data_IF_609741767625
#
_entry.id   IF_609741767625
#
_cell.length_a   1.000
_cell.length_b   1.000
_cell.length_c   1.000
_cell.angle_alpha   90.00
_cell.angle_beta   90.00
_cell.angle_gamma   90.00
#
_symmetry.space_group_name_H-M   'P 1'
#
loop_
_entity.id
_entity.type
_entity.pdbx_description
1 polymer ?
#
# COMPACT_ATOMS: atom_id res chain seq x y z
N UNK A 1 26.16 -27.86 53.30
CA UNK A 1 24.60 -27.72 52.72
C UNK A 1 24.39 -26.25 52.76
N UNK A 2 24.69 -25.31 53.35
CA UNK A 2 24.68 -24.14 53.98
C UNK A 2 24.81 -23.05 52.91
N UNK A 3 26.19 -23.34 52.50
CA UNK A 3 27.12 -22.49 51.58
C UNK A 3 26.32 -22.80 50.16
N UNK A 4 25.58 -23.39 49.81
CA UNK A 4 25.39 -23.33 48.66
C UNK A 4 23.87 -23.20 48.26
N UNK A 5 23.50 -22.60 49.63
CA UNK A 5 21.82 -21.67 49.46
C UNK A 5 22.22 -20.28 49.31
N UNK A 6 23.47 -19.68 49.87
CA UNK A 6 24.10 -18.46 50.05
C UNK A 6 24.50 -18.28 48.35
N UNK A 7 25.05 -19.25 47.70
CA UNK A 7 25.33 -19.02 45.94
C UNK A 7 23.82 -18.89 45.30
N UNK A 8 22.72 -19.61 45.54
CA UNK A 8 21.99 -19.32 44.72
C UNK A 8 20.99 -18.00 45.12
N UNK A 9 21.35 -17.81 46.46
CA UNK A 9 20.68 -16.43 46.50
C UNK A 9 21.17 -15.04 45.65
N UNK A 10 22.60 -15.14 45.82
CA UNK A 10 23.17 -14.22 44.86
C UNK A 10 23.17 -14.02 43.42
N UNK A 11 22.93 -15.67 42.83
CA UNK A 11 22.52 -15.58 41.04
C UNK A 11 21.35 -15.03 41.55
N UNK A 12 20.40 -14.88 42.25
CA UNK A 12 19.12 -14.91 41.65
C UNK A 12 18.52 -13.32 42.18
N UNK A 13 19.58 -12.19 42.85
CA UNK A 13 19.26 -10.84 42.92
C UNK A 13 20.42 -10.46 41.32
N UNK A 14 21.47 -11.10 41.31
CA UNK A 14 22.23 -10.45 39.72
C UNK A 14 21.61 -10.80 38.65
N UNK A 15 20.43 -11.65 38.60
CA UNK A 15 19.74 -11.76 37.74
C UNK A 15 18.19 -11.31 37.39
N UNK A 16 18.47 -10.41 38.36
CA UNK A 16 17.41 -9.36 38.26
C UNK A 16 17.88 -7.78 37.57
N UNK A 17 18.74 -7.52 38.34
CA UNK A 17 20.13 -6.72 37.94
C UNK A 17 20.25 -6.54 36.24
N UNK A 18 20.82 -7.85 36.14
CA UNK A 18 21.21 -7.93 34.32
C UNK A 18 19.43 -8.08 33.61
N UNK A 19 18.27 -8.22 34.57
CA UNK A 19 17.36 -8.38 33.66
C UNK A 19 16.99 -6.64 33.11
N UNK A 20 17.31 -5.83 34.20
CA UNK A 20 16.95 -4.34 34.04
C UNK A 20 17.78 -3.88 33.15
N UNK A 21 18.93 -4.67 33.31
CA UNK A 21 19.86 -3.95 31.94
C UNK A 21 20.06 -4.20 31.06
N UNK A 22 19.19 -5.91 30.46
CA UNK A 22 18.67 -6.17 29.34
C UNK A 22 17.21 -5.42 29.19
N UNK A 23 16.68 -5.30 30.15
CA UNK A 23 15.28 -4.25 29.53
C UNK A 23 15.80 -2.71 28.92
N UNK A 24 16.50 -2.42 29.42
CA UNK A 24 17.07 -1.20 29.02
C UNK A 24 17.96 -0.98 27.65
N UNK A 25 18.52 -2.16 27.23
CA UNK A 25 18.41 -2.54 26.19
C UNK A 25 17.91 -2.45 24.70
N UNK A 26 16.41 -2.82 25.20
CA UNK A 26 15.32 -2.79 24.77
C UNK A 26 14.67 -0.82 24.49
N UNK A 27 15.20 -0.21 25.24
CA UNK A 27 15.24 1.05 25.23
C UNK A 27 15.77 1.58 23.61
N UNK A 28 16.94 0.72 23.05
CA UNK A 28 17.11 1.31 21.79
C UNK A 28 16.52 1.03 20.65
N UNK A 29 15.03 0.08 20.73
CA UNK A 29 13.94 0.01 19.73
C UNK A 29 13.18 1.95 19.89
N UNK A 30 13.57 2.82 20.69
CA UNK A 30 13.25 4.38 20.88
C UNK A 30 14.02 5.20 19.64
N UNK A 31 15.30 4.00 19.28
CA UNK A 31 16.10 4.98 17.79
C UNK A 31 14.89 4.50 16.74
N UNK A 32 13.99 4.17 16.83
CA UNK A 32 12.71 4.10 15.95
C UNK A 32 12.02 5.23 15.92
N UNK A 33 12.12 6.56 16.88
CA UNK A 33 11.46 7.69 16.71
C UNK A 33 12.87 9.18 16.24
N UNK A 34 13.80 8.05 16.25
CA UNK A 34 14.63 9.04 15.25
C UNK A 34 14.19 8.98 13.90
N UNK A 35 13.87 8.05 12.95
CA UNK A 35 13.05 7.87 12.27
C UNK A 35 12.02 9.23 11.84
N UNK A 36 12.00 10.06 12.87
CA UNK A 36 10.90 11.23 12.80
C UNK A 36 11.33 12.47 11.94
N UNK A 37 12.36 11.84 10.89
CA UNK A 37 13.04 13.14 10.05
C UNK A 37 12.57 12.60 8.58
N UNK A 38 12.11 11.17 8.46
CA UNK A 38 11.40 10.81 7.28
C UNK A 38 9.71 10.96 7.60
N UNK A 39 9.32 11.55 8.73
CA UNK A 39 7.82 12.02 8.85
C UNK A 39 7.36 12.99 8.15
N UNK A 40 8.31 13.92 7.56
CA UNK A 40 8.31 15.05 6.48
C UNK A 40 7.85 14.52 5.43
N UNK A 41 8.74 13.17 4.95
CA UNK A 41 8.24 12.24 3.92
C UNK A 41 6.70 11.23 3.88
N UNK A 42 6.46 11.63 5.27
CA UNK A 42 5.04 10.37 5.51
C UNK A 42 3.85 11.43 5.60
N UNK A 43 4.10 12.60 6.07
CA UNK A 43 3.30 13.66 5.65
C UNK A 43 2.71 14.15 4.70
N UNK A 44 3.39 14.03 3.48
CA UNK A 44 3.23 14.61 2.06
C UNK A 44 2.40 13.18 1.74
N UNK A 45 2.74 11.77 2.00
CA UNK A 45 2.30 10.64 1.17
C UNK A 45 0.91 10.57 1.83
N UNK A 46 1.00 11.27 3.25
CA UNK A 46 -0.44 10.83 3.70
C UNK A 46 -1.14 12.30 3.04
N UNK A 47 -1.03 13.06 2.84
CA UNK A 47 -1.72 14.31 2.38
C UNK A 47 -2.01 13.68 0.96
N UNK A 48 -0.97 13.20 0.49
CA UNK A 48 -1.41 12.18 -1.42
C UNK A 48 -2.93 11.72 -1.32
N UNK A 49 -2.37 10.67 -0.13
CA UNK A 49 -3.71 9.62 -0.25
C UNK A 49 -5.07 10.16 0.32
N UNK A 50 -4.82 11.32 1.16
CA UNK A 50 -6.03 12.24 1.81
C UNK A 50 -6.83 12.63 0.81
N UNK A 51 -6.15 13.45 -0.46
CA UNK A 51 -6.50 14.19 -1.39
C UNK A 51 -6.99 13.31 -2.55
N UNK A 52 -6.43 12.16 -2.81
CA UNK A 52 -6.39 10.57 -3.41
C UNK A 52 -7.75 10.11 -3.20
N UNK A 53 -8.46 10.29 -2.10
CA UNK A 53 -9.77 9.14 -1.52
C UNK A 53 -10.70 8.97 -1.83
N UNK A 54 -11.03 9.93 -2.94
CA UNK A 54 -12.63 10.14 -3.54
C UNK A 54 -12.46 8.59 -4.93
N UNK A 55 -10.57 8.91 -5.05
CA UNK A 55 -10.49 8.26 -6.59
C UNK A 55 -9.98 6.83 -6.16
N UNK A 56 -9.77 6.94 -4.91
CA UNK A 56 -9.18 5.57 -4.27
C UNK A 56 -10.67 4.95 -4.10
N UNK A 57 -11.22 5.41 -3.43
CA UNK A 57 -13.01 4.54 -2.78
C UNK A 57 -13.62 4.24 -4.13
N UNK A 58 -13.86 4.75 -5.19
CA UNK A 58 -14.15 4.63 -6.27
C UNK A 58 -13.93 3.34 -7.15
N UNK A 59 -12.33 3.42 -6.95
CA UNK A 59 -11.73 1.84 -7.72
C UNK A 59 -12.00 1.08 -6.71
N UNK A 60 -12.07 1.23 -4.88
CA UNK A 60 -12.03 0.39 -4.31
C UNK A 60 -13.45 -0.13 -4.57
N UNK A 61 -14.61 0.39 -4.49
CA UNK A 61 -16.28 -0.14 -5.14
C UNK A 61 -16.37 -0.77 -6.50
N UNK A 62 -15.41 -0.62 -7.65
CA UNK A 62 -15.41 -1.22 -8.63
C UNK A 62 -14.84 -2.61 -8.54
N UNK A 63 -13.64 -2.50 -7.99
CA UNK A 63 -13.02 -4.00 -7.28
C UNK A 63 -13.72 -5.07 -6.79
N UNK A 64 -14.45 -4.23 -5.45
CA UNK A 64 -15.82 -5.09 -4.65
C UNK A 64 -16.86 -5.46 -5.54
N UNK A 65 -17.26 -4.72 -6.31
CA UNK A 65 -18.45 -5.44 -7.41
C UNK A 65 -17.90 -6.40 -8.60
N UNK A 66 -17.03 -6.05 -8.91
CA UNK A 66 -15.92 -7.31 -9.41
C UNK A 66 -15.57 -8.67 -8.82
N UNK A 67 -15.59 -8.59 -7.47
CA UNK A 67 -15.35 -9.53 -6.79
C UNK A 67 -16.59 -10.42 -6.26
N UNK A 68 -17.78 -9.60 -5.93
CA UNK A 68 -18.80 -10.11 -6.18
C UNK A 68 -19.78 -10.69 -7.07
N UNK A 69 -19.36 -10.32 -8.27
CA UNK A 69 -19.64 -10.57 -9.76
C UNK A 69 -18.67 -12.30 -9.72
N UNK A 70 -17.94 -12.05 -10.01
CA UNK A 70 -17.01 -13.10 -10.29
C UNK A 70 -16.85 -14.58 -9.03
N UNK A 71 -16.95 -13.90 -8.40
CA UNK A 71 -17.17 -14.89 -7.43
C UNK A 71 -18.63 -15.69 -7.16
N UNK A 72 -19.95 -15.52 -7.20
CA UNK A 72 -21.21 -15.57 -7.77
C UNK A 72 -21.28 -16.34 -8.89
N UNK A 73 -20.22 -15.66 -10.20
CA UNK A 73 -20.34 -17.05 -11.56
C UNK A 73 -19.74 -18.03 -10.54
N UNK A 74 -18.54 -18.02 -9.77
CA UNK A 74 -17.49 -19.15 -9.68
C UNK A 74 -18.32 -20.53 -9.17
N UNK A 75 -19.35 -19.51 -7.88
CA UNK A 75 -19.97 -20.61 -7.73
C UNK A 75 -20.93 -21.24 -8.12
N UNK A 76 -21.88 -20.53 -9.15
CA UNK A 76 -22.20 -21.16 -10.11
C UNK A 76 -21.89 -22.34 -11.07
N UNK A 77 -20.50 -22.42 -11.18
CA UNK A 77 -19.89 -23.17 -12.60
C UNK A 77 -19.01 -24.22 -11.40
N UNK A 78 -18.11 -23.82 -10.25
CA UNK A 78 -17.58 -24.98 -9.47
C UNK A 78 -18.59 -25.76 -7.89
N UNK A 79 -19.30 -24.74 -7.73
CA UNK A 79 -20.56 -25.31 -6.67
C UNK A 79 -21.02 -26.50 -6.75
N UNK A 80 -21.47 -26.94 -7.66
CA UNK A 80 -22.00 -28.46 -8.25
C UNK A 80 -20.87 -29.49 -8.19
N UNK A 81 -19.53 -29.49 -8.29
CA UNK A 81 -18.33 -29.86 -9.14
C UNK A 81 -18.10 -30.68 -7.57
N UNK A 82 -18.68 -32.22 -7.34
CA UNK A 82 -18.17 -32.73 -6.29
C UNK A 82 -16.29 -33.14 -6.05
N UNK A 83 -15.93 -32.91 -5.89
CA UNK A 83 -14.58 -33.23 -5.33
C UNK A 83 -13.85 -34.31 -4.76
N UNK A 84 -12.52 -34.68 -4.35
CA UNK A 84 -12.16 -36.04 -4.41
C UNK A 84 -12.37 -35.91 -2.47
N UNK A 85 -12.77 -37.43 -1.90
CA UNK A 85 -12.97 -37.34 -0.47
C UNK A 85 -12.12 -36.77 0.64
N UNK A 86 -12.41 -35.69 1.54
CA UNK A 86 -11.52 -35.39 2.38
C UNK A 86 -10.87 -34.16 2.22
N UNK A 87 -10.99 -33.39 0.51
CA UNK A 87 -11.31 -31.98 0.19
C UNK A 87 -12.41 -30.95 0.64
N UNK A 88 -12.66 -29.95 1.50
CA UNK A 88 -14.06 -29.37 1.24
C UNK A 88 -14.24 -28.63 0.43
N UNK A 89 -15.55 -28.55 -0.36
CA UNK A 89 -15.94 -27.68 -1.58
C UNK A 89 -15.87 -26.21 -1.23
N UNK A 90 -14.85 -25.43 -1.25
CA UNK A 90 -14.60 -24.25 -1.06
C UNK A 90 -15.32 -23.26 -1.95
N UNK A 91 -16.69 -24.10 -3.29
CA UNK A 91 -16.97 -23.01 -3.70
C UNK A 91 -18.96 -23.36 -3.24
N UNK A 92 -19.04 -23.80 -1.82
CA UNK A 92 -20.20 -24.13 -1.65
C UNK A 92 -21.12 -22.97 -1.81
N UNK A 93 -20.74 -21.88 -1.08
CA UNK A 93 -21.70 -20.63 -0.93
C UNK A 93 -21.02 -19.41 -1.70
N UNK A 94 -21.70 -18.70 -2.09
CA UNK A 94 -21.00 -17.12 -2.81
C UNK A 94 -20.24 -16.72 -1.68
N UNK A 95 -20.25 -16.38 -0.26
CA UNK A 95 -18.82 -15.78 -0.15
C UNK A 95 -18.18 -16.65 -0.10
N UNK A 96 -17.98 -17.75 0.53
CA UNK A 96 -16.84 -18.54 0.15
C UNK A 96 -15.98 -18.41 -1.07
N UNK A 97 -17.06 -18.43 -2.64
CA UNK A 97 -16.05 -18.46 -3.57
C UNK A 97 -16.12 -16.64 -3.90
N UNK A 98 -16.37 -15.60 -3.20
CA UNK A 98 -16.14 -14.49 -3.29
C UNK A 98 -14.61 -14.39 -2.24
N UNK A 99 -14.77 -15.19 -0.87
CA UNK A 99 -13.13 -15.28 -0.27
C UNK A 99 -11.98 -15.46 -1.49
N UNK A 100 -12.49 -16.90 -1.98
CA UNK A 100 -10.78 -16.98 -3.21
C UNK A 100 -10.93 -16.01 -4.29
N UNK A 101 -11.57 -15.27 -4.94
CA UNK A 101 -11.74 -13.95 -5.59
C UNK A 101 -10.79 -13.32 -4.94
N UNK A 102 -11.27 -13.02 -3.63
CA UNK A 102 -10.48 -11.97 -3.24
C UNK A 102 -8.98 -11.91 -3.28
N UNK A 103 -8.81 -13.65 -2.23
CA UNK A 103 -7.33 -14.08 -2.25
C UNK A 103 -6.73 -13.90 -3.26
N UNK A 104 -6.96 -14.41 -4.76
CA UNK A 104 -6.68 -14.80 -6.07
C UNK A 104 -6.15 -13.09 -6.69
N UNK A 105 -7.30 -12.37 -6.42
CA UNK A 105 -7.25 -10.92 -7.20
C UNK A 105 -6.24 -9.93 -6.57
N UNK A 106 -6.39 -10.61 -4.81
CA UNK A 106 -5.21 -9.77 -4.35
C UNK A 106 -4.14 -10.59 -4.26
N UNK A 107 -3.96 -11.20 -5.13
CA UNK A 107 -2.39 -12.05 -5.37
C UNK A 107 -1.95 -12.54 -4.43
N UNK A 108 -2.38 -13.20 -2.70
CA UNK A 108 -2.09 -13.62 -1.40
C UNK A 108 -2.14 -15.15 -2.37
N UNK A 109 -3.10 -15.97 -2.79
CA UNK A 109 -3.12 -17.17 -3.29
C UNK A 109 -2.67 -18.53 -2.46
N UNK A 110 -3.51 -18.36 -1.57
CA UNK A 110 -3.38 -19.57 -0.44
C UNK A 110 -3.42 -20.79 -0.79
N UNK A 111 -4.38 -21.06 -2.05
CA UNK A 111 -4.16 -22.41 -2.59
C UNK A 111 -4.99 -23.41 -1.79
N UNK A 112 -5.59 -22.76 -0.54
CA UNK A 112 -6.78 -24.03 0.18
C UNK A 112 -7.74 -24.72 -0.87
N UNK A 113 -7.89 -23.40 -1.63
CA UNK A 113 -9.73 -24.06 -2.44
C UNK A 113 -8.84 -23.05 -4.15
N UNK A 114 -9.30 -24.19 -5.39
CA UNK A 114 -9.02 -23.70 -6.66
C UNK A 114 -10.09 -24.28 -7.86
N UNK A 115 -10.50 -23.52 -8.84
CA UNK A 115 -11.38 -23.98 -9.63
C UNK A 115 -10.54 -25.30 -10.29
N UNK A 116 -11.73 -26.34 -10.79
CA UNK A 116 -11.37 -27.70 -11.32
C UNK A 116 -11.73 -27.38 -12.61
N UNK A 117 -12.95 -26.73 -12.86
CA UNK A 117 -14.15 -27.00 -14.23
C UNK A 117 -12.94 -26.31 -15.22
N UNK A 118 -12.43 -26.21 -16.52
CA UNK A 118 -12.20 -25.67 -17.71
C UNK A 118 -12.98 -24.06 -17.59
N UNK A 119 -13.91 -23.76 -16.90
CA UNK A 119 -14.98 -22.71 -17.12
C UNK A 119 -14.66 -21.98 -15.85
N UNK A 120 -14.32 -22.74 -14.78
CA UNK A 120 -14.08 -22.16 -13.39
C UNK A 120 -12.39 -21.35 -14.02
N UNK A 121 -11.53 -22.51 -14.82
CA UNK A 121 -10.09 -21.51 -14.37
C UNK A 121 -9.93 -20.62 -15.99
N UNK A 122 -10.75 -20.49 -16.97
CA UNK A 122 -11.06 -19.65 -17.59
C UNK A 122 -11.43 -17.97 -16.74
N UNK A 123 -12.36 -18.04 -15.68
CA UNK A 123 -12.90 -17.10 -14.78
C UNK A 123 -11.49 -16.68 -13.74
N UNK A 124 -11.05 -17.99 -13.19
CA UNK A 124 -9.43 -17.57 -12.77
C UNK A 124 -8.78 -16.61 -12.96
N UNK A 125 -8.04 -16.97 -14.36
CA UNK A 125 -7.74 -16.36 -15.20
C UNK A 125 -7.99 -14.88 -15.48
N UNK A 126 -9.41 -14.71 -15.83
CA UNK A 126 -9.64 -12.79 -16.03
C UNK A 126 -9.64 -12.71 -14.59
N UNK A 127 -10.02 -13.14 -13.15
CA UNK A 127 -9.70 -12.71 -12.01
C UNK A 127 -8.39 -12.04 -11.76
N UNK A 128 -7.25 -12.90 -12.04
CA UNK A 128 -5.32 -12.87 -12.24
C UNK A 128 -5.65 -10.96 -12.97
N UNK A 129 -5.89 -11.01 -13.84
CA UNK A 129 -5.77 -9.68 -14.82
C UNK A 129 -6.43 -8.28 -14.32
N UNK A 130 -8.07 -8.47 -13.38
CA UNK A 130 -8.19 -7.59 -12.40
C UNK A 130 -7.62 -7.74 -11.39
N UNK A 131 -6.31 -8.26 -10.62
CA UNK A 131 -5.36 -8.27 -9.97
C UNK A 131 -4.42 -7.35 -9.97
N UNK A 132 -4.01 -7.36 -11.06
CA UNK A 132 -2.75 -6.28 -11.66
C UNK A 132 -3.60 -4.85 -11.75
N UNK A 133 -4.88 -4.81 -11.53
CA UNK A 133 -5.55 -3.34 -11.83
C UNK A 133 -5.42 -3.08 -10.32
N UNK A 134 -5.36 -3.61 -9.54
CA UNK A 134 -5.65 -3.87 -8.26
C UNK A 134 -4.37 -3.08 -7.45
N UNK A 135 -3.19 -3.22 -7.71
CA UNK A 135 -1.70 -3.02 -7.61
C UNK A 135 -1.42 -1.80 -8.30
N UNK A 136 -1.48 -1.69 -9.79
CA UNK A 136 -1.45 -0.66 -10.84
C UNK A 136 -1.58 0.90 -10.69
N UNK A 137 -3.23 0.55 -10.35
CA UNK A 137 -4.46 1.53 -10.41
C UNK A 137 -4.15 2.58 -8.89
N UNK A 138 -4.33 2.42 -7.53
CA UNK A 138 -3.69 2.91 -6.70
C UNK A 138 -2.49 3.41 -6.47
N UNK A 139 -1.72 2.85 -7.32
CA UNK A 139 0.00 3.71 -7.27
C UNK A 139 0.13 4.43 -8.01
N UNK A 140 -0.66 4.59 -9.33
CA UNK A 140 -0.56 5.16 -10.24
C UNK A 140 -1.23 6.83 -9.79
N UNK A 141 -2.52 7.01 -8.99
CA UNK A 141 -3.35 7.28 -8.43
C UNK A 141 -2.51 8.30 -7.69
N UNK A 142 -1.88 7.74 -6.52
CA UNK A 142 -0.84 8.16 -5.19
C UNK A 142 0.48 8.95 -5.72
N UNK A 143 0.98 8.18 -6.95
CA UNK A 143 2.48 8.78 -7.60
C UNK A 143 2.21 9.94 -8.55
N UNK A 144 0.94 10.30 -8.78
CA UNK A 144 0.36 11.11 -9.50
C UNK A 144 -0.04 12.42 -8.82
N UNK A 145 -0.21 11.94 -7.50
CA UNK A 145 -0.99 13.17 -6.40
C UNK A 145 0.55 13.69 -5.87
N UNK A 146 1.34 12.77 -5.67
CA UNK A 146 2.56 13.02 -5.12
C UNK A 146 3.16 13.80 -5.82
N UNK A 147 3.56 13.38 -7.39
CA UNK A 147 4.33 14.34 -7.80
C UNK A 147 3.62 15.81 -8.35
N UNK A 148 2.57 15.70 -8.42
CA UNK A 148 2.09 17.59 -7.97
C UNK A 148 1.88 17.94 -7.08
N UNK A 149 2.17 17.11 -5.60
CA UNK A 149 2.72 17.61 -4.21
C UNK A 149 4.18 18.06 -3.58
N UNK A 150 4.99 17.24 -4.33
CA UNK A 150 5.85 16.99 -4.08
C UNK A 150 6.53 18.35 -4.13
N UNK A 151 7.98 18.97 -4.22
CA UNK A 151 8.51 19.86 -3.69
C UNK A 151 8.09 20.84 -5.21
N UNK A 152 6.96 21.90 -4.89
CA UNK A 152 6.82 22.99 -6.38
C UNK A 152 7.92 23.56 -6.31
N UNK A 153 8.55 23.04 -6.90
CA UNK A 153 10.09 24.10 -7.69
C UNK A 153 9.44 25.45 -7.94
N UNK A 154 8.81 26.16 -7.15
CA UNK A 154 9.47 27.35 -7.51
C UNK A 154 7.72 28.34 -8.01
N UNK A 155 6.90 27.56 -8.15
CA UNK A 155 5.74 27.79 -9.15
C UNK A 155 5.00 29.48 -8.31
N UNK A 156 5.44 29.88 -7.53
CA UNK A 156 5.08 30.87 -7.23
C UNK A 156 5.71 32.02 -6.28
N UNK A 157 6.97 31.96 -6.20
CA UNK A 157 7.55 33.52 -6.34
C UNK A 157 7.11 34.21 -7.03
N UNK A 158 5.86 35.21 -6.76
CA UNK A 158 5.18 35.92 -7.43
C UNK A 158 6.03 36.75 -8.25
N UNK A 159 6.99 36.88 -9.50
CA UNK A 159 7.62 37.81 -10.14
C UNK A 159 7.04 38.48 -10.92
N UNK A 160 7.30 39.81 -10.45
CA UNK A 160 6.92 41.14 -11.12
C UNK A 160 7.62 41.12 -12.81
N UNK A 161 8.05 39.96 -13.00
CA UNK A 161 8.94 40.36 -14.17
C UNK A 161 7.93 39.93 -15.29
N UNK A 162 8.43 41.13 -16.35
CA UNK A 162 7.61 41.17 -17.72
C UNK A 162 8.70 41.35 -18.84
N UNK A 163 8.39 40.55 -19.77
CA UNK A 163 9.35 40.73 -21.14
C UNK A 163 9.01 41.96 -21.60
N UNK A 164 10.39 43.13 -22.08
CA UNK A 164 10.15 44.48 -22.11
C UNK A 164 9.80 44.47 -23.99
N UNK A 165 10.24 43.18 -24.54
CA UNK A 165 9.61 43.42 -25.59
C UNK A 165 8.45 42.81 -26.05
N UNK A 166 8.15 41.43 -25.58
CA UNK A 166 6.71 41.36 -26.05
C UNK A 166 5.65 41.45 -25.07
N UNK A 167 5.79 42.28 -23.64
CA UNK A 167 5.02 42.72 -22.77
C UNK A 167 4.41 41.48 -21.87
N UNK A 168 4.72 40.51 -22.06
CA UNK A 168 3.98 38.81 -21.51
C UNK A 168 4.83 38.43 -20.41
N UNK A 169 3.74 37.94 -19.32
CA UNK A 169 4.30 37.83 -18.41
C UNK A 169 4.15 36.31 -18.21
N UNK A 170 4.38 36.06 -16.57
CA UNK A 170 4.49 34.45 -16.35
C UNK A 170 6.18 33.61 -16.49
N UNK A 171 7.35 34.49 -16.53
CA UNK A 171 8.61 34.00 -16.60
C UNK A 171 8.83 33.33 -15.50
N UNK A 172 9.67 32.11 -15.42
CA UNK A 172 10.19 31.88 -14.18
C UNK A 172 11.16 32.79 -13.63
N UNK A 173 11.41 32.78 -12.16
CA UNK A 173 12.08 33.65 -11.03
C UNK A 173 13.52 33.41 -12.29
N UNK A 174 14.21 32.18 -12.58
CA UNK A 174 15.73 32.05 -12.79
C UNK A 174 15.40 32.27 -14.77
N UNK A 175 14.59 32.54 -15.42
CA UNK A 175 14.28 32.48 -16.61
C UNK A 175 15.01 34.44 -16.96
N UNK A 176 16.22 33.96 -17.86
CA UNK A 176 17.34 34.48 -18.53
C UNK A 176 16.73 34.74 -19.84
N UNK A 177 15.59 34.65 -20.86
CA UNK A 177 15.27 34.34 -21.61
C UNK A 177 13.71 34.48 -21.94
N UNK A 178 13.17 35.04 -22.42
CA UNK A 178 11.48 34.98 -22.87
C UNK A 178 11.17 34.05 -23.32
N UNK A 179 10.25 33.23 -22.60
CA UNK A 179 9.26 32.05 -23.19
C UNK A 179 9.20 31.90 -24.73
N UNK A 180 8.02 33.34 -24.94
CA UNK A 180 7.28 33.55 -25.90
C UNK A 180 8.01 33.99 -26.86
N UNK A 181 9.03 35.20 -27.02
CA UNK A 181 9.79 35.71 -27.65
C UNK A 181 11.35 35.28 -28.24
N UNK A 182 11.88 35.04 -27.23
CA UNK A 182 14.05 34.59 -26.89
C UNK A 182 14.28 35.78 -26.54
N UNK A 183 13.39 36.58 -26.49
CA UNK A 183 14.72 38.35 -25.96
C UNK A 183 14.85 37.60 -24.55
N UNK A 184 16.00 38.76 -24.17
CA UNK A 184 16.50 38.94 -23.28
C UNK A 184 15.36 39.30 -21.83
N UNK A 185 15.34 38.96 -20.81
CA UNK A 185 14.53 39.21 -19.70
C UNK A 185 15.17 40.20 -18.70
#
# INVERSE_FOLDING_TARGET
PTYLICLASVDMVEMQRLGVIRALRLLRVFRIFKLGHMLTGASELRHAIWTSRSKIIVFLTTVLIAVVIEGAALHLVEGHVKREPGVENGFESIPESMYWAIVTMTTVGYGDITPVTPLGKCLAAMIMFFGYSLIIVPTGIVTAELAHSGPKSDRSQITTQVCPECMKEGHDSNATFCKFCGSRL
#
